data_IF_027019577257
#
_entry.id   IF_027019577257
#
_cell.length_a   1.000
_cell.length_b   1.000
_cell.length_c   1.000
_cell.angle_alpha   90.00
_cell.angle_beta   90.00
_cell.angle_gamma   90.00
#
_symmetry.space_group_name_H-M   'P 1'
#
loop_
_entity.id
_entity.type
_entity.pdbx_description
1 polymer ?
#
# COMPACT_ATOMS: atom_id res chain seq x y z
N UNK A 1 5.05 -35.40 -7.54
CA UNK A 1 5.21 -33.84 -6.97
C UNK A 1 5.68 -32.60 -8.19
N UNK A 2 5.67 -33.00 -9.26
CA UNK A 2 6.22 -31.30 -9.81
C UNK A 2 5.21 -30.99 -10.76
N UNK A 3 3.71 -31.08 -10.34
CA UNK A 3 2.59 -30.47 -11.05
C UNK A 3 2.27 -29.42 -9.49
N UNK A 4 2.82 -29.68 -8.60
CA UNK A 4 2.73 -28.51 -7.69
C UNK A 4 3.53 -27.61 -7.92
N UNK A 5 4.62 -27.68 -8.54
CA UNK A 5 5.17 -25.85 -8.98
C UNK A 5 4.85 -25.71 -9.78
N UNK A 6 4.55 -26.27 -11.02
CA UNK A 6 3.87 -25.54 -12.46
C UNK A 6 2.61 -24.10 -12.33
N UNK A 7 2.39 -24.91 -11.09
CA UNK A 7 1.30 -23.64 -10.78
C UNK A 7 1.76 -22.29 -10.05
N UNK A 8 2.81 -22.28 -9.47
CA UNK A 8 3.44 -21.59 -8.33
C UNK A 8 4.49 -19.92 -9.43
N UNK A 9 4.67 -20.28 -10.60
CA UNK A 9 5.08 -19.42 -11.42
C UNK A 9 3.71 -18.45 -12.35
N UNK A 10 2.75 -18.75 -11.82
CA UNK A 10 1.83 -17.93 -12.87
C UNK A 10 2.02 -16.49 -12.19
N UNK A 11 2.06 -15.92 -13.59
CA UNK A 11 2.18 -14.01 -13.14
C UNK A 11 1.31 -13.92 -13.04
N UNK A 12 0.30 -13.34 -11.73
CA UNK A 12 -0.77 -12.56 -11.14
C UNK A 12 -1.07 -11.25 -12.25
N UNK A 13 -1.56 -11.42 -13.65
CA UNK A 13 -1.79 -10.45 -14.33
C UNK A 13 -2.42 -9.05 -13.41
N UNK A 14 -3.41 -9.51 -12.75
CA UNK A 14 -4.28 -8.53 -12.52
C UNK A 14 -3.89 -8.00 -11.37
N UNK A 15 -3.49 -8.49 -10.49
CA UNK A 15 -2.75 -8.37 -8.64
C UNK A 15 -1.69 -7.02 -9.21
N UNK A 16 -0.93 -7.63 -10.55
CA UNK A 16 0.30 -6.81 -10.73
C UNK A 16 -0.04 -5.23 -11.58
N UNK A 17 -1.43 -5.70 -12.20
CA UNK A 17 -1.70 -4.24 -13.19
C UNK A 17 -2.36 -3.68 -12.22
N UNK A 18 -2.94 -4.11 -10.90
CA UNK A 18 -3.69 -3.00 -9.79
C UNK A 18 -2.43 -2.94 -8.97
N UNK A 19 -1.48 -3.56 -8.59
CA UNK A 19 -0.24 -2.42 -7.59
C UNK A 19 0.46 -1.70 -8.72
N UNK A 20 0.25 -1.84 -9.94
CA UNK A 20 0.82 -0.66 -10.32
C UNK A 20 0.12 0.68 -10.26
N UNK A 21 -0.68 0.47 -10.89
CA UNK A 21 -1.98 1.74 -10.92
C UNK A 21 -2.17 2.14 -9.60
N UNK A 22 -2.41 1.40 -8.37
CA UNK A 22 -3.22 1.92 -7.20
C UNK A 22 -2.27 3.27 -7.11
N UNK A 23 -1.06 3.58 -6.71
CA UNK A 23 -0.69 4.74 -6.80
C UNK A 23 -0.99 5.63 -7.42
N UNK A 24 -1.64 5.71 -7.98
CA UNK A 24 -2.47 6.63 -8.66
C UNK A 24 -3.84 6.85 -8.15
N UNK A 25 -4.29 5.52 -8.54
CA UNK A 25 -6.20 5.40 -8.61
C UNK A 25 -6.69 5.92 -7.11
N UNK A 26 -5.80 5.47 -6.11
CA UNK A 26 -5.94 5.56 -4.78
C UNK A 26 -6.38 7.04 -4.41
N UNK A 27 -4.76 8.00 -4.47
CA UNK A 27 -5.19 9.07 -4.22
C UNK A 27 -5.96 10.17 -4.84
N UNK A 28 -6.25 9.75 -6.33
CA UNK A 28 -7.65 10.37 -7.12
C UNK A 28 -9.04 10.61 -6.66
N UNK A 29 -9.24 8.73 -5.80
CA UNK A 29 -10.64 8.41 -5.29
C UNK A 29 -10.66 8.80 -4.45
N UNK A 30 -9.61 9.43 -3.14
CA UNK A 30 -9.56 9.50 -2.16
C UNK A 30 -9.23 11.12 -1.62
N UNK A 31 -8.49 11.39 -2.43
CA UNK A 31 -8.12 12.90 -2.12
C UNK A 31 -7.52 13.69 -3.59
N UNK A 32 -8.93 13.78 -4.42
CA UNK A 32 -8.41 14.25 -5.46
C UNK A 32 -7.50 15.74 -5.66
N UNK A 33 -7.97 16.56 -5.21
CA UNK A 33 -7.49 17.72 -5.20
C UNK A 33 -5.77 17.36 -4.56
N UNK A 34 -5.40 16.80 -3.61
CA UNK A 34 -3.90 16.81 -4.00
C UNK A 34 -3.31 15.77 -4.93
N UNK A 35 -3.93 14.93 -5.13
CA UNK A 35 -4.13 14.26 -6.56
C UNK A 35 -3.52 14.86 -7.56
N UNK A 36 -4.51 16.04 -7.76
CA UNK A 36 -4.09 17.01 -8.91
C UNK A 36 -2.58 17.94 -8.79
N UNK A 37 -2.68 18.07 -7.40
CA UNK A 37 -1.29 18.97 -7.27
C UNK A 37 -0.22 17.89 -6.95
N UNK A 38 -0.25 16.40 -7.34
CA UNK A 38 0.76 15.49 -7.39
C UNK A 38 1.07 14.59 -5.94
N UNK A 39 0.09 14.44 -5.29
CA UNK A 39 0.01 13.47 -4.73
C UNK A 39 -0.15 12.24 -5.18
N UNK A 40 0.93 10.83 -4.81
CA UNK A 40 1.12 9.66 -4.87
C UNK A 40 0.98 8.99 -4.00
N UNK A 41 0.64 7.83 -3.61
CA UNK A 41 1.22 6.91 -2.93
C UNK A 41 1.81 5.38 -3.09
N UNK A 42 2.44 5.41 -2.29
CA UNK A 42 3.25 3.80 -2.86
C UNK A 42 3.13 3.39 -1.43
N UNK A 43 2.86 2.17 -1.39
CA UNK A 43 2.98 0.62 -0.84
C UNK A 43 4.02 0.44 -0.18
N UNK A 44 3.82 -0.32 0.73
CA UNK A 44 5.06 -1.29 1.29
C UNK A 44 5.48 -2.42 0.58
N UNK A 45 4.72 -3.14 -0.48
CA UNK A 45 4.90 -3.96 -1.17
C UNK A 45 5.76 -3.46 -2.24
N UNK A 46 5.83 -2.12 -2.67
CA UNK A 46 6.62 -1.52 -3.55
C UNK A 46 8.08 -0.93 -3.20
N UNK A 47 8.63 -1.47 -2.11
CA UNK A 47 9.69 -0.87 -1.96
C UNK A 47 9.19 0.81 -1.54
N UNK A 48 9.82 1.25 -0.62
CA UNK A 48 9.50 3.08 -0.18
C UNK A 48 11.48 3.44 -0.42
N UNK A 49 11.87 4.26 -0.66
CA UNK A 49 13.55 4.92 -0.67
C UNK A 49 12.92 6.42 -0.63
N UNK A 50 13.49 6.62 0.21
CA UNK A 50 13.31 8.31 1.41
C UNK A 50 14.41 8.73 1.57
N UNK A 51 14.65 9.97 1.21
CA UNK A 51 16.04 10.85 1.70
C UNK A 51 15.85 10.94 3.55
N UNK A 52 17.13 10.17 3.65
CA UNK A 52 17.08 10.63 5.02
C UNK A 52 16.58 11.88 5.83
N UNK A 53 17.21 13.06 5.22
CA UNK A 53 16.60 14.20 6.02
C UNK A 53 14.96 14.72 6.18
N UNK A 54 14.52 14.09 4.70
CA UNK A 54 12.95 14.61 4.37
C UNK A 54 12.35 13.38 5.52
N UNK A 55 12.66 12.13 5.50
CA UNK A 55 12.02 10.99 6.70
C UNK A 55 12.05 11.28 7.69
N UNK A 56 13.24 12.17 8.27
CA UNK A 56 13.21 12.77 9.71
C UNK A 56 12.46 14.02 10.10
N UNK A 57 12.33 14.80 9.07
CA UNK A 57 11.79 16.25 8.76
C UNK A 57 10.27 15.88 9.11
N UNK A 58 9.55 14.86 8.19
CA UNK A 58 8.31 14.59 8.65
C UNK A 58 7.98 13.40 10.03
N UNK A 59 9.12 12.89 10.93
CA UNK A 59 8.90 12.40 12.20
C UNK A 59 8.96 11.16 12.17
N UNK A 60 8.79 10.68 10.58
CA UNK A 60 9.59 8.76 10.33
C UNK A 60 8.37 8.12 10.35
N UNK A 61 7.87 6.78 10.47
CA UNK A 61 6.92 6.18 10.49
C UNK A 61 6.02 6.86 11.66
N UNK A 62 4.46 6.75 11.63
CA UNK A 62 3.39 6.71 12.72
C UNK A 62 3.83 5.33 13.77
N UNK A 63 4.37 5.00 14.49
CA UNK A 63 4.32 4.05 15.39
C UNK A 63 2.60 3.15 15.93
N UNK A 64 1.81 4.30 15.78
CA UNK A 64 0.77 3.93 16.11
C UNK A 64 0.02 3.14 14.96
N UNK A 65 0.23 3.43 13.68
CA UNK A 65 -0.38 2.98 12.37
C UNK A 65 0.49 1.19 12.40
N UNK A 66 -0.30 0.67 12.51
CA UNK A 66 0.35 -1.07 12.37
C UNK A 66 0.14 -1.58 10.86
N UNK A 67 -0.86 -0.46 10.32
CA UNK A 67 -1.21 -0.72 8.88
C UNK A 67 -1.27 0.11 8.26
N UNK A 68 -1.12 0.79 7.24
CA UNK A 68 -1.11 2.12 6.39
C UNK A 68 -0.27 3.15 6.64
N UNK A 69 1.21 2.92 7.36
CA UNK A 69 2.42 3.56 7.97
C UNK A 69 2.79 4.29 6.35
N UNK A 70 2.76 3.48 5.75
CA UNK A 70 3.62 3.74 4.66
C UNK A 70 2.61 4.79 3.52
N UNK A 71 1.31 4.41 3.67
CA UNK A 71 0.38 5.58 2.76
C UNK A 71 0.53 6.68 3.82
N UNK A 72 0.27 6.90 5.06
CA UNK A 72 0.71 7.70 5.48
C UNK A 72 1.40 8.84 5.92
N UNK A 73 2.61 8.14 5.80
CA UNK A 73 4.02 8.82 4.89
C UNK A 73 4.17 9.51 3.94
N UNK A 74 3.61 8.69 2.64
CA UNK A 74 3.29 9.44 1.88
C UNK A 74 2.36 10.53 1.72
N UNK A 75 1.44 10.73 2.56
CA UNK A 75 0.85 11.75 3.08
C UNK A 75 1.49 12.83 3.36
N UNK A 76 1.99 12.96 4.32
CA UNK A 76 2.73 13.58 5.23
C UNK A 76 4.12 14.33 4.51
N UNK A 77 4.79 13.33 3.68
CA UNK A 77 5.95 14.13 2.56
C UNK A 77 5.26 14.54 1.91
N UNK A 78 4.40 14.64 1.06
CA UNK A 78 3.15 15.16 -0.04
C UNK A 78 2.71 16.87 0.62
N UNK A 79 2.68 17.03 1.90
CA UNK A 79 2.35 18.22 2.39
C UNK A 79 3.36 18.72 2.92
N UNK A 80 4.04 18.42 3.83
CA UNK A 80 5.53 19.04 4.09
C UNK A 80 6.48 19.39 3.09
N UNK A 81 6.03 19.39 1.64
CA UNK A 81 7.00 20.17 0.51
C UNK A 81 6.06 21.10 0.14
N UNK A 82 4.65 21.02 0.38
CA UNK A 82 3.96 22.57 0.20
C UNK A 82 3.53 23.51 0.70
N UNK A 83 4.41 23.16 2.42
CA UNK A 83 4.72 24.26 3.11
C UNK A 83 6.23 24.87 2.83
N UNK A 84 6.83 24.40 2.16
CA UNK A 84 8.16 24.78 1.86
C UNK A 84 8.59 25.65 0.33
N UNK A 85 7.07 25.37 -0.47
CA UNK A 85 6.69 25.99 -1.71
C UNK A 85 6.97 24.88 -2.75
N UNK A 86 7.70 23.81 -2.11
CA UNK A 86 8.26 22.58 -3.11
C UNK A 86 7.58 21.22 -2.89
N UNK A 87 6.47 20.77 -3.61
CA UNK A 87 5.50 19.83 -3.08
C UNK A 87 6.49 18.46 -3.56
N UNK A 88 7.36 18.01 -2.62
CA UNK A 88 8.28 16.05 -2.95
C UNK A 88 7.34 15.42 -3.91
N UNK A 89 7.97 15.63 -4.72
CA UNK A 89 7.57 14.56 -5.55
C UNK A 89 8.05 12.73 -5.23
N UNK A 90 6.77 12.09 -5.14
CA UNK A 90 6.64 10.54 -5.20
C UNK A 90 6.91 10.00 -6.47
N UNK A 91 7.61 9.39 -6.74
CA UNK A 91 7.81 8.99 -7.94
C UNK A 91 8.27 6.97 -7.60
N UNK A 92 6.99 6.21 -8.77
CA UNK A 92 7.28 4.79 -8.87
C UNK A 92 8.02 4.52 -9.54
N UNK A 93 9.30 3.09 -9.02
CA UNK A 93 9.81 3.03 -10.30
C UNK A 93 9.69 2.48 -11.04
N UNK A 94 9.69 1.84 -12.53
CA UNK A 94 9.47 1.08 -13.96
C UNK A 94 9.78 -0.12 -13.67
N UNK A 95 11.12 -0.35 -12.12
CA UNK A 95 11.28 -1.78 -11.95
C UNK A 95 10.27 -2.35 -11.10
N UNK A 96 9.88 -4.01 -11.81
CA UNK A 96 8.77 -4.38 -10.94
C UNK A 96 9.81 -5.53 -9.76
N UNK A 97 9.32 -5.44 -8.59
CA UNK A 97 10.05 -5.97 -7.63
C UNK A 97 9.42 -7.46 -7.71
N UNK A 98 9.92 -8.36 -8.08
CA UNK A 98 9.34 -9.19 -7.77
C UNK A 98 9.12 -10.35 -6.92
N UNK A 99 8.31 -10.70 -6.21
CA UNK A 99 7.98 -11.35 -4.92
C UNK A 99 7.15 -12.91 -5.03
N UNK A 100 7.01 -13.89 -4.04
CA UNK A 100 6.50 -14.60 -3.99
C UNK A 100 5.05 -14.63 -3.63
N UNK A 101 4.29 -15.34 -5.03
CA UNK A 101 2.74 -14.74 -4.57
C UNK A 101 2.03 -15.62 -3.56
N UNK A 102 3.10 -16.43 -2.65
CA UNK A 102 2.61 -17.35 -1.39
C UNK A 102 0.94 -16.87 -0.98
N UNK A 103 0.99 -15.96 0.10
CA UNK A 103 -0.06 -14.75 0.65
C UNK A 103 -1.13 -14.67 -0.42
N UNK A 104 -1.16 -14.36 -1.62
CA UNK A 104 -1.91 -13.80 -2.32
C UNK A 104 -2.78 -15.33 -2.56
N UNK A 105 -1.81 -16.43 -3.00
CA UNK A 105 -2.56 -17.82 -3.01
C UNK A 105 -3.60 -18.37 -1.66
N UNK A 106 -2.81 -18.11 -0.78
CA UNK A 106 -3.39 -18.40 0.91
C UNK A 106 -4.53 -17.85 0.78
N UNK A 107 -4.64 -16.36 0.73
CA UNK A 107 -6.16 -15.92 1.00
C UNK A 107 -7.46 -16.41 -0.14
N UNK A 108 -6.82 -16.87 -1.35
CA UNK A 108 -7.69 -17.18 -1.78
C UNK A 108 -7.93 -16.43 -3.38
N UNK A 109 -6.84 -16.56 -3.66
CA UNK A 109 -5.90 -15.66 -5.38
C UNK A 109 -6.15 -14.44 -5.32
N UNK A 110 -5.89 -13.79 -6.39
CA UNK A 110 -5.65 -12.50 -6.95
C UNK A 110 -6.65 -11.61 -6.67
N UNK A 111 -7.81 -11.94 -6.82
CA UNK A 111 -8.70 -10.98 -6.58
C UNK A 111 -9.51 -10.57 -5.59
N UNK A 112 -9.76 -12.00 -4.52
CA UNK A 112 -9.98 -12.01 -3.28
C UNK A 112 -8.85 -11.04 -2.44
N UNK A 113 -7.49 -11.40 -2.62
CA UNK A 113 -6.38 -10.69 -1.94
C UNK A 113 -6.49 -9.11 -2.08
N UNK A 114 -6.73 -8.92 -3.32
CA UNK A 114 -6.58 -6.98 -4.58
C UNK A 114 -7.99 -6.56 -3.19
N UNK A 115 -8.84 -7.31 -3.12
CA UNK A 115 -10.24 -7.04 -2.83
C UNK A 115 -10.34 -6.15 -1.26
N UNK A 116 -9.72 -7.19 -0.89
CA UNK A 116 -9.44 -6.95 1.11
C UNK A 116 -8.06 -5.98 1.43
N UNK A 117 -6.79 -5.72 0.34
CA UNK A 117 -5.94 -4.53 0.38
C UNK A 117 -7.25 -3.11 0.41
N UNK A 118 -7.61 -3.29 -0.79
CA UNK A 118 -8.31 -2.54 -1.06
C UNK A 118 -9.21 -1.73 -0.17
N UNK A 119 -10.20 -2.72 0.44
CA UNK A 119 -11.02 -2.26 1.29
C UNK A 119 -10.14 -1.87 3.01
N UNK A 120 -8.92 -2.54 3.09
CA UNK A 120 -7.91 -2.01 4.12
C UNK A 120 -7.47 0.15 3.70
N UNK A 121 -7.02 -0.15 2.33
CA UNK A 121 -6.73 1.14 2.03
C UNK A 121 -8.18 2.65 2.29
N UNK A 122 -9.32 1.71 1.89
CA UNK A 122 -10.48 2.45 1.56
C UNK A 122 -10.92 3.13 3.16
N UNK A 123 -10.95 1.66 4.00
CA UNK A 123 -11.33 2.31 5.11
C UNK A 123 -10.29 3.15 5.85
N UNK A 124 -9.13 3.09 5.91
CA UNK A 124 -8.54 4.02 6.39
C UNK A 124 -8.38 5.59 5.56
N UNK A 125 -9.12 5.28 4.65
CA UNK A 125 -9.07 6.93 3.90
C UNK A 125 -9.84 7.51 4.48
N UNK A 126 -10.77 7.02 5.05
CA UNK A 126 -12.41 7.05 5.54
C UNK A 126 -12.28 7.18 6.87
N UNK A 127 -10.61 7.34 7.36
CA UNK A 127 -10.30 7.62 9.11
C UNK A 127 -10.64 6.61 9.84
N UNK A 128 -10.98 5.47 9.84
CA UNK A 128 -11.40 4.33 10.61
C UNK A 128 -9.81 4.37 11.55
N UNK A 129 -10.04 4.48 12.92
CA UNK A 129 -8.92 4.16 13.89
C UNK A 129 -8.41 3.16 13.58
N UNK A 130 -6.72 3.19 13.89
CA UNK A 130 -5.68 1.96 13.70
C UNK A 130 -6.05 0.63 13.97
N UNK A 131 -6.87 0.34 15.29
CA UNK A 131 -7.64 -0.97 16.11
C UNK A 131 -8.17 -0.85 15.41
N UNK A 132 -9.29 -0.68 14.40
CA UNK A 132 -9.86 -1.07 13.35
C UNK A 132 -9.75 -1.74 12.30
N UNK A 133 -8.83 -1.00 11.79
CA UNK A 133 -7.74 -1.02 10.84
C UNK A 133 -7.12 -2.79 10.85
N UNK A 134 -6.35 -2.72 12.13
CA UNK A 134 -5.73 -4.12 12.07
C UNK A 134 -6.81 -4.93 12.61
N UNK A 135 -7.74 -5.11 12.96
CA UNK A 135 -8.79 -5.99 13.60
C UNK A 135 -9.29 -6.65 11.51
N UNK A 136 -9.56 -5.93 10.94
CA UNK A 136 -10.04 -5.89 9.99
C UNK A 136 -8.98 -7.09 9.07
N UNK A 137 -7.56 -6.37 9.17
CA UNK A 137 -6.38 -7.06 8.24
C UNK A 137 -6.17 -8.54 9.07
N UNK A 138 -6.59 -8.59 10.47
CA UNK A 138 -5.99 -9.58 11.12
C UNK A 138 -7.52 -10.49 10.89
N UNK A 139 -8.51 -10.67 10.91
CA UNK A 139 -9.59 -11.41 9.95
C UNK A 139 -9.47 -11.92 9.12
N UNK A 140 -8.70 -11.06 8.04
CA UNK A 140 -8.93 -11.17 6.48
C UNK A 140 -7.61 -12.47 6.49
N UNK A 141 -6.65 -11.97 7.48
CA UNK A 141 -5.43 -12.91 7.36
C UNK A 141 -5.17 -14.33 8.33
N UNK A 142 -6.07 -13.73 9.42
CA UNK A 142 -5.75 -14.96 10.59
C UNK A 142 -7.46 -15.94 10.51
N UNK A 143 -8.14 -15.16 10.04
CA UNK A 143 -9.57 -15.85 10.21
C UNK A 143 -9.76 -15.83 11.70
N UNK A 144 -10.51 -17.17 11.69
CA UNK A 144 -10.82 -17.66 13.13
C UNK A 144 -9.84 -18.25 14.26
N UNK A 145 -8.17 -18.04 13.46
CA UNK A 145 -7.45 -18.39 14.71
C UNK A 145 -7.02 -17.74 15.28
N UNK A 146 -6.87 -18.06 16.33
CA UNK A 146 -6.33 -16.91 17.80
C UNK A 146 -4.79 -17.32 17.78
N UNK A 147 -3.41 -16.74 16.86
CA UNK A 147 -2.29 -17.24 17.00
C UNK A 147 -1.64 -16.20 17.79
#
# INVERSE_FOLDING_TARGET
DDTRQTNNDKVMKFSSWHNANKTWIYPFLLKPYDACRGLRVVFGDQSIFVRREDFKQVGGYDEKLAIMEDADLCLRMHKSGAETGRRRRIVQSHLPARTSGRRIVELGGEIKATYAHACIGFGWALGLSPARIRRMYESIYMGDDPR
#
